data_IF_736961606616
#
_entry.id   IF_736961606616
#
_cell.length_a   1.000
_cell.length_b   1.000
_cell.length_c   1.000
_cell.angle_alpha   90.00
_cell.angle_beta   90.00
_cell.angle_gamma   90.00
#
_symmetry.space_group_name_H-M   'P 1'
#
loop_
_entity.id
_entity.type
_entity.pdbx_description
1 polymer ?
#
# COMPACT_ATOMS: atom_id res chain seq x y z
N UNK A 1 3.97 0.94 -7.43
CA UNK A 1 5.13 1.08 -6.92
C UNK A 1 4.97 2.43 -5.89
N UNK A 2 5.25 2.77 -4.99
CA UNK A 2 5.36 4.13 -4.39
C UNK A 2 6.56 5.31 -5.10
N UNK A 3 5.92 6.44 -5.66
CA UNK A 3 6.80 6.94 -6.29
C UNK A 3 7.69 8.41 -5.14
N UNK A 4 6.97 8.42 -4.60
CA UNK A 4 6.89 10.32 -3.69
C UNK A 4 5.72 10.17 -2.92
N UNK A 5 6.11 10.70 -1.67
CA UNK A 5 5.34 11.80 -0.51
C UNK A 5 6.08 12.64 -0.49
N UNK A 6 5.27 14.09 -0.23
CA UNK A 6 6.21 15.47 0.26
C UNK A 6 5.73 16.57 -0.41
N UNK A 7 6.38 17.78 -1.00
CA UNK A 7 5.90 19.16 -1.48
C UNK A 7 5.41 18.87 -2.86
N UNK A 8 4.43 19.52 -3.07
CA UNK A 8 3.91 19.93 -4.25
C UNK A 8 4.57 19.80 -4.97
N UNK A 9 4.07 19.06 -6.45
CA UNK A 9 4.98 19.12 -7.55
C UNK A 9 4.10 19.39 -8.56
N UNK A 10 4.25 20.68 -9.63
CA UNK A 10 3.13 20.33 -10.87
C UNK A 10 3.14 19.67 -11.67
N UNK A 11 4.16 18.74 -12.27
CA UNK A 11 3.83 18.12 -13.54
C UNK A 11 4.90 17.14 -12.81
N UNK A 12 4.64 15.72 -13.32
CA UNK A 12 5.69 14.16 -13.29
C UNK A 12 5.81 14.35 -14.05
N UNK A 13 7.22 14.39 -14.73
CA UNK A 13 8.17 13.94 -15.60
C UNK A 13 8.77 12.35 -15.82
N UNK A 14 8.17 10.98 -15.50
CA UNK A 14 8.50 10.25 -14.92
C UNK A 14 9.73 10.08 -14.62
N UNK A 15 10.89 10.99 -13.86
CA UNK A 15 12.06 11.08 -13.07
C UNK A 15 12.31 10.14 -12.31
N UNK A 16 11.32 9.34 -11.79
CA UNK A 16 11.52 8.70 -10.56
C UNK A 16 11.00 7.23 -10.95
N UNK A 17 11.40 7.27 -11.95
CA UNK A 17 11.26 5.31 -12.82
C UNK A 17 12.23 4.43 -11.95
N UNK A 18 12.07 3.46 -11.87
CA UNK A 18 12.79 2.51 -10.92
C UNK A 18 14.00 2.25 -11.78
N UNK A 19 15.02 2.25 -11.14
CA UNK A 19 16.65 2.23 -11.89
C UNK A 19 16.48 0.57 -12.50
N UNK A 20 16.97 0.47 -13.50
CA UNK A 20 17.24 -0.88 -14.27
C UNK A 20 18.77 -0.81 -14.30
N UNK A 21 19.02 -1.66 -13.54
CA UNK A 21 20.51 -2.20 -12.95
C UNK A 21 20.55 -3.54 -12.51
N UNK A 22 21.75 -4.35 -12.55
CA UNK A 22 22.22 -5.84 -12.47
C UNK A 22 22.27 -5.30 -10.82
N UNK A 23 21.26 -6.50 -10.46
CA UNK A 23 20.91 -6.16 -8.85
C UNK A 23 21.78 -7.67 -8.15
N UNK A 24 22.18 -7.45 -6.71
CA UNK A 24 22.63 -8.29 -5.83
C UNK A 24 22.02 -9.87 -5.53
N UNK A 25 23.17 -11.03 -5.46
CA UNK A 25 22.31 -12.33 -5.87
C UNK A 25 21.21 -12.51 -5.04
N UNK A 26 20.81 -12.02 -4.21
CA UNK A 26 19.94 -12.57 -3.15
C UNK A 26 18.52 -11.45 -3.37
N UNK A 27 18.29 -10.73 -4.08
CA UNK A 27 17.37 -9.84 -4.69
C UNK A 27 16.27 -10.99 -5.63
N UNK A 28 15.30 -11.78 -5.05
CA UNK A 28 14.69 -12.33 -6.26
C UNK A 28 13.95 -11.66 -7.20
N UNK A 29 13.61 -12.12 -8.60
CA UNK A 29 13.46 -11.84 -10.17
C UNK A 29 11.58 -12.25 -9.67
N UNK A 30 10.95 -11.62 -10.45
CA UNK A 30 9.54 -12.27 -10.77
C UNK A 30 9.36 -13.41 -11.39
N UNK A 31 8.71 -14.43 -11.36
CA UNK A 31 8.96 -15.43 -12.55
C UNK A 31 8.67 -15.31 -13.57
N UNK A 32 9.14 -16.07 -14.42
CA UNK A 32 9.63 -15.49 -16.22
C UNK A 32 10.80 -14.62 -16.27
N UNK A 33 11.14 -13.80 -15.42
CA UNK A 33 12.72 -13.11 -15.66
C UNK A 33 13.23 -13.71 -16.23
N UNK A 34 13.58 -12.48 -17.77
CA UNK A 34 14.78 -13.28 -18.73
C UNK A 34 16.52 -11.94 -18.06
N UNK A 35 15.60 -10.99 -17.03
CA UNK A 35 17.05 -10.05 -16.94
C UNK A 35 16.81 -10.40 -15.23
N UNK A 36 17.56 -9.68 -14.27
CA UNK A 36 18.07 -9.34 -13.33
C UNK A 36 17.99 -8.09 -12.64
N UNK A 37 16.92 -7.02 -13.52
CA UNK A 37 17.23 -5.61 -13.11
C UNK A 37 16.02 -5.31 -12.53
N UNK A 38 15.04 -6.03 -11.88
CA UNK A 38 13.68 -5.82 -11.31
C UNK A 38 13.77 -7.00 -10.26
N UNK A 39 13.61 -6.57 -8.80
CA UNK A 39 13.14 -7.39 -7.69
C UNK A 39 11.68 -6.53 -7.09
N UNK A 40 11.27 -7.37 -6.61
CA UNK A 40 10.02 -7.15 -5.58
C UNK A 40 10.59 -6.77 -3.77
N UNK A 41 11.65 -6.85 -4.00
CA UNK A 41 12.53 -6.97 -3.01
C UNK A 41 13.06 -5.13 -2.35
N UNK A 42 13.56 -5.45 -4.04
CA UNK A 42 14.23 -3.65 -3.74
C UNK A 42 13.39 -2.70 -4.43
N UNK A 43 11.97 -2.64 -4.99
CA UNK A 43 11.47 -1.48 -5.52
C UNK A 43 10.46 -1.02 -4.36
N UNK A 44 10.06 0.27 -4.01
CA UNK A 44 9.16 0.86 -3.39
C UNK A 44 7.52 0.46 -3.62
N UNK A 45 6.69 0.02 -2.79
CA UNK A 45 5.78 -0.51 -2.51
C UNK A 45 4.96 0.25 -1.84
N UNK A 46 3.70 0.19 -2.66
CA UNK A 46 2.19 0.45 -2.35
C UNK A 46 1.67 -0.29 -1.07
N UNK A 47 1.82 -1.21 -1.03
CA UNK A 47 1.09 -2.48 -0.68
C UNK A 47 1.94 -3.70 -0.37
N UNK A 48 2.79 -4.29 0.06
CA UNK A 48 3.77 -5.49 -0.26
C UNK A 48 3.03 -6.36 0.59
N UNK A 49 3.11 -7.62 -0.27
CA UNK A 49 2.13 -9.13 0.43
C UNK A 49 3.45 -9.77 1.16
N UNK A 50 3.05 -11.36 1.87
CA UNK A 50 3.83 -12.43 1.93
C UNK A 50 4.55 -13.10 1.05
N UNK A 51 5.30 -13.61 1.13
CA UNK A 51 5.72 -14.50 -0.24
C UNK A 51 5.83 -14.55 -1.69
N UNK A 52 5.87 -13.07 -1.72
CA UNK A 52 6.25 -12.35 -2.76
C UNK A 52 7.41 -12.59 -3.60
N UNK A 53 8.46 -12.93 -2.71
CA UNK A 53 9.74 -12.73 -3.43
C UNK A 53 10.26 -11.37 -2.73
N UNK A 54 9.54 -10.58 -1.39
CA UNK A 54 10.06 -9.58 -0.83
C UNK A 54 9.91 -9.95 0.60
N UNK A 55 11.24 -9.71 1.26
CA UNK A 55 11.86 -10.15 2.65
C UNK A 55 11.24 -9.26 3.58
N UNK A 56 11.03 -7.75 3.10
CA UNK A 56 10.96 -7.03 4.30
C UNK A 56 9.60 -7.18 4.92
N UNK A 57 9.01 -6.22 5.92
CA UNK A 57 8.06 -6.31 6.96
C UNK A 57 6.89 -5.70 5.60
N UNK A 58 5.61 -7.18 5.60
CA UNK A 58 4.52 -6.85 4.78
C UNK A 58 3.66 -6.21 5.12
N UNK A 59 2.81 -5.51 4.48
CA UNK A 59 1.43 -4.76 5.05
C UNK A 59 0.25 -5.23 5.03
N UNK A 60 -0.08 -6.57 4.36
CA UNK A 60 -1.01 -7.66 4.43
C UNK A 60 -0.13 -9.18 4.67
N UNK A 61 -0.74 -10.10 5.46
CA UNK A 61 -0.78 -11.65 5.50
C UNK A 61 -1.90 -12.59 6.04
N UNK A 62 -2.13 -13.16 4.88
CA UNK A 62 -3.63 -13.96 4.84
C UNK A 62 -2.95 -15.69 4.97
N UNK A 63 -3.56 -16.11 5.73
CA UNK A 63 -3.27 -17.54 5.63
C UNK A 63 -4.48 -18.20 4.98
N UNK A 64 -4.25 -19.44 3.72
CA UNK A 64 -5.54 -20.41 3.20
C UNK A 64 -5.70 -21.28 4.23
N UNK A 65 -6.62 -21.99 3.59
CA UNK A 65 -7.13 -23.55 4.40
C UNK A 65 -5.83 -24.25 4.29
N UNK A 66 -5.16 -24.43 2.93
CA UNK A 66 -4.18 -25.04 2.88
C UNK A 66 -3.01 -24.78 3.91
N UNK A 67 -2.65 -23.88 4.53
CA UNK A 67 -1.67 -23.60 5.58
C UNK A 67 -0.71 -22.20 4.78
N UNK A 68 -0.84 -22.23 3.44
CA UNK A 68 0.03 -21.59 3.05
C UNK A 68 -0.75 -20.00 3.07
N UNK A 69 0.60 -18.97 2.89
CA UNK A 69 0.68 -17.61 3.24
C UNK A 69 0.60 -16.73 1.85
N UNK A 70 0.93 -17.65 1.34
CA UNK A 70 1.54 -16.72 -0.63
C UNK A 70 0.25 -15.51 -0.38
N UNK A 71 0.66 -14.54 -1.03
CA UNK A 71 -0.36 -13.43 -1.71
C UNK A 71 0.06 -13.04 -3.17
N UNK A 72 -0.35 -12.34 -3.99
CA UNK A 72 -0.29 -11.84 -5.06
C UNK A 72 -1.12 -11.24 -5.72
N UNK A 73 -1.20 -10.10 -4.85
CA UNK A 73 -2.44 -9.58 -5.25
C UNK A 73 -1.68 -8.18 -6.32
N UNK A 74 -2.41 -7.84 -7.68
CA UNK A 74 -2.65 -7.39 -9.22
C UNK A 74 -3.00 -6.29 -9.57
N UNK A 75 -2.44 -5.67 -9.81
CA UNK A 75 -3.75 -4.08 -10.30
C UNK A 75 -5.03 -4.68 -10.83
N UNK A 76 -6.05 -4.07 -10.94
CA UNK A 76 -7.20 -4.72 -11.57
C UNK A 76 -7.56 -3.39 -12.31
N UNK A 77 -8.05 -2.36 -11.19
CA UNK A 77 -8.82 -1.06 -11.76
C UNK A 77 -8.76 0.05 -10.95
N UNK A 78 -9.47 1.16 -11.52
CA UNK A 78 -9.01 2.38 -10.26
C UNK A 78 -10.40 2.92 -10.77
N UNK A 79 -10.84 3.66 -9.69
CA UNK A 79 -12.32 4.90 -9.88
C UNK A 79 -11.36 5.93 -8.80
N UNK A 80 -11.76 7.83 -9.62
CA UNK A 80 -12.30 8.52 -8.91
C UNK A 80 -13.51 8.93 -8.16
N UNK A 81 -13.78 9.04 -7.20
CA UNK A 81 -14.88 9.59 -6.62
C UNK A 81 -14.78 10.84 -5.93
N UNK A 82 -16.04 12.26 -5.88
CA UNK A 82 -15.94 13.09 -4.93
C UNK A 82 -16.47 12.58 -4.00
N UNK A 83 -15.63 12.86 -2.62
CA UNK A 83 -15.89 13.21 -1.51
C UNK A 83 -15.45 11.81 -0.76
N UNK A 84 -15.18 11.62 0.81
CA UNK A 84 -14.44 9.97 1.09
C UNK A 84 -15.61 9.24 1.56
N UNK A 85 -15.39 7.82 1.13
CA UNK A 85 -15.98 7.01 1.54
C UNK A 85 -16.01 6.77 3.14
N UNK A 86 -17.38 6.34 3.71
CA UNK A 86 -17.27 6.21 4.98
C UNK A 86 -16.99 5.05 5.29
N UNK A 87 -16.47 4.40 6.61
CA UNK A 87 -15.80 3.35 7.16
C UNK A 87 -17.14 3.04 8.12
N UNK A 88 -17.83 2.12 7.61
CA UNK A 88 -19.25 1.56 8.63
C UNK A 88 -18.20 1.20 9.64
N UNK A 89 -18.64 1.48 11.15
CA UNK A 89 -18.91 1.21 12.09
C UNK A 89 -17.14 1.51 12.95
N UNK A 90 -16.71 2.05 11.78
CA UNK A 90 -15.38 2.93 12.38
C UNK A 90 -14.94 4.50 12.30
N UNK A 91 -14.45 5.15 12.90
CA UNK A 91 -14.71 6.52 12.95
C UNK A 91 -13.48 6.91 11.51
N UNK A 92 -13.94 7.64 11.37
CA UNK A 92 -13.46 8.43 10.18
C UNK A 92 -13.37 9.88 10.10
N UNK A 93 -12.73 10.47 9.15
CA UNK A 93 -12.20 11.71 8.93
C UNK A 93 -13.77 11.85 7.67
N UNK A 94 -14.41 13.12 7.87
CA UNK A 94 -15.26 13.42 7.02
C UNK A 94 -15.43 14.88 6.37
N UNK A 95 -15.50 15.19 4.73
CA UNK A 95 -15.61 16.32 4.56
C UNK A 95 -16.58 17.11 5.09
N UNK A 96 -15.90 18.67 4.08
CA UNK A 96 -17.36 19.67 5.05
C UNK A 96 -17.22 21.04 3.88
N UNK A 97 -17.94 21.40 3.94
CA UNK A 97 -18.59 22.61 2.52
C UNK A 97 -17.32 23.29 2.61
N UNK A 98 -16.12 23.70 3.88
CA UNK A 98 -14.77 24.17 3.86
C UNK A 98 -13.68 23.21 3.06
N UNK A 99 -13.94 21.91 3.58
CA UNK A 99 -12.95 20.73 3.39
C UNK A 99 -13.68 19.66 2.01
N UNK A 100 -13.55 19.80 1.00
CA UNK A 100 -14.14 19.10 0.00
C UNK A 100 -13.24 18.22 -0.07
N UNK A 101 -12.96 17.12 -0.88
CA UNK A 101 -12.36 15.54 -0.68
C UNK A 101 -12.43 15.34 -1.87
N UNK A 102 -11.73 14.14 -2.63
CA UNK A 102 -11.78 13.26 -3.70
C UNK A 102 -10.99 12.41 -3.29
N UNK A 103 -11.30 11.04 -3.65
CA UNK A 103 -11.03 9.72 -3.22
C UNK A 103 -10.87 9.25 -4.49
N UNK A 104 -9.42 8.70 -4.53
CA UNK A 104 -8.72 7.36 -5.46
C UNK A 104 -8.95 6.06 -4.93
N UNK A 105 -9.82 5.10 -5.40
CA UNK A 105 -9.78 3.81 -5.30
C UNK A 105 -9.27 2.65 -6.05
N UNK A 106 -7.93 2.17 -5.77
CA UNK A 106 -7.24 1.06 -6.57
C UNK A 106 -7.76 0.01 -6.05
N UNK A 107 -8.50 -1.07 -7.06
CA UNK A 107 -8.39 -2.89 -7.07
C UNK A 107 -7.27 -3.08 -7.39
N UNK A 108 -6.89 -4.27 -6.41
CA UNK A 108 -6.08 -5.70 -6.74
C UNK A 108 -6.45 -6.73 -6.34
N UNK A 109 -6.24 -7.63 -7.18
CA UNK A 109 -6.40 -8.95 -7.05
C UNK A 109 -6.21 -10.10 -6.96
N UNK A 110 -6.32 -10.96 -6.33
CA UNK A 110 -5.18 -12.00 -6.09
C UNK A 110 -6.37 -13.43 -6.73
N UNK A 111 -5.67 -13.81 -7.96
CA UNK A 111 -6.51 -14.62 -8.97
C UNK A 111 -6.54 -15.78 -8.28
N UNK A 112 -5.57 -16.18 -7.56
CA UNK A 112 -5.57 -17.95 -7.04
C UNK A 112 -6.24 -17.97 -5.89
N UNK A 113 -6.23 -17.26 -4.98
CA UNK A 113 -7.03 -17.06 -3.20
C UNK A 113 -8.81 -16.06 -3.73
N UNK A 114 -8.53 -15.80 -4.86
CA UNK A 114 -9.95 -14.77 -5.02
C UNK A 114 -10.28 -13.83 -4.41
N UNK A 115 -9.18 -13.10 -3.74
CA UNK A 115 -9.05 -11.51 -2.71
C UNK A 115 -9.39 -10.56 -3.31
N UNK A 116 -9.98 -9.96 -3.01
CA UNK A 116 -10.06 -8.31 -3.83
C UNK A 116 -9.73 -7.46 -2.68
N UNK A 117 -8.37 -6.30 -2.93
CA UNK A 117 -8.06 -5.60 -2.00
C UNK A 117 -8.33 -4.19 -2.50
N UNK A 118 -9.00 -3.16 -1.71
CA UNK A 118 -9.24 -2.27 -2.36
C UNK A 118 -8.50 -0.89 -1.62
N UNK A 119 -7.44 -0.09 -2.49
CA UNK A 119 -6.56 0.53 -1.38
C UNK A 119 -7.52 1.87 -1.90
N UNK A 120 -7.70 2.67 -0.73
CA UNK A 120 -8.28 4.18 -0.65
C UNK A 120 -7.82 5.53 -0.75
N UNK A 121 -7.37 6.50 -1.21
CA UNK A 121 -6.51 7.20 -0.83
C UNK A 121 -7.66 8.58 -1.05
N UNK A 122 -7.44 9.27 -0.07
CA UNK A 122 -8.92 10.32 -0.09
C UNK A 122 -7.73 11.49 0.30
N UNK A 123 -7.81 12.73 -0.59
CA UNK A 123 -6.57 14.29 -0.42
C UNK A 123 -7.94 15.34 0.25
N UNK A 124 -7.79 16.39 0.67
CA UNK A 124 -8.56 17.36 0.90
C UNK A 124 -8.10 18.13 0.18
N UNK A 125 -8.76 19.42 -0.44
CA UNK A 125 -8.12 20.32 -1.64
C UNK A 125 -7.43 21.88 -0.54
N UNK A 126 -8.25 21.87 0.33
CA UNK A 126 -7.34 22.81 1.27
C UNK A 126 -6.55 22.14 2.60
N UNK A 127 -5.98 21.17 2.63
CA UNK A 127 -5.62 20.66 3.73
C UNK A 127 -4.04 19.51 2.91
N UNK A 128 -2.80 20.09 3.50
CA UNK A 128 -1.93 19.09 3.33
C UNK A 128 -2.26 17.61 4.26
N UNK A 129 -3.14 16.86 3.88
CA UNK A 129 -3.58 15.13 4.18
C UNK A 129 -3.92 14.60 2.97
N UNK A 130 -3.59 13.45 3.33
CA UNK A 130 -4.07 12.27 2.50
C UNK A 130 -4.39 11.42 4.06
N UNK A 131 -5.66 10.79 3.12
CA UNK A 131 -5.94 9.94 4.11
C UNK A 131 -5.85 8.49 3.63
N UNK A 132 -5.47 7.23 3.95
CA UNK A 132 -5.41 5.92 3.67
C UNK A 132 -6.43 4.94 4.39
N UNK A 133 -6.99 3.87 3.71
CA UNK A 133 -7.98 2.91 4.40
C UNK A 133 -7.71 1.89 3.12
N UNK A 134 -7.78 0.48 3.72
CA UNK A 134 -7.91 -0.80 3.26
C UNK A 134 -8.99 -1.53 3.09
N UNK A 135 -9.59 -2.22 2.41
CA UNK A 135 -10.87 -3.10 2.34
C UNK A 135 -10.09 -4.35 1.91
N UNK A 136 -10.57 -5.81 2.35
CA UNK A 136 -10.20 -6.60 1.89
C UNK A 136 -11.80 -7.67 1.56
N UNK A 137 -11.91 -8.13 0.14
CA UNK A 137 -12.98 -8.97 0.32
C UNK A 137 -12.91 -10.33 -0.33
N UNK A 138 -13.42 -11.13 0.27
CA UNK A 138 -13.11 -12.64 -0.28
C UNK A 138 -14.28 -12.75 -1.44
N UNK A 139 -14.19 -13.43 -2.70
CA UNK A 139 -14.64 -13.38 -3.66
C UNK A 139 -14.80 -14.96 -4.06
N UNK A 140 -14.16 -15.64 -3.37
CA UNK A 140 -13.57 -16.87 -3.28
C UNK A 140 -15.10 -18.12 -2.58
N UNK A 141 -15.05 -19.10 -2.66
CA UNK A 141 -16.00 -19.90 -2.00
C UNK A 141 -15.32 -20.67 -0.64
N UNK A 142 -13.87 -20.52 -0.42
CA UNK A 142 -13.21 -20.99 0.59
C UNK A 142 -13.13 -19.63 1.78
N UNK A 143 -12.46 -19.73 3.35
CA UNK A 143 -12.65 -18.84 4.15
C UNK A 143 -11.03 -19.05 4.14
N UNK A 144 -10.67 -17.53 4.61
CA UNK A 144 -9.08 -17.15 4.59
C UNK A 144 -9.29 -16.69 5.96
N UNK A 145 -7.83 -16.91 6.58
CA UNK A 145 -8.11 -15.78 7.97
C UNK A 145 -7.00 -14.62 7.52
N UNK A 146 -7.18 -13.18 7.93
CA UNK A 146 -6.54 -12.21 7.75
C UNK A 146 -5.70 -12.04 8.99
N UNK A 147 -4.44 -12.84 9.25
CA UNK A 147 -3.32 -12.22 10.11
C UNK A 147 -2.25 -10.83 10.64
N UNK A 148 -2.64 -10.12 9.13
CA UNK A 148 -1.95 -8.70 9.20
C UNK A 148 -2.92 -7.75 8.27
N UNK A 149 -3.19 -6.79 8.47
CA UNK A 149 -3.77 -6.09 7.30
C UNK A 149 -3.01 -4.20 8.38
N UNK A 150 -2.27 -3.87 7.65
CA UNK A 150 -2.25 -2.26 7.73
C UNK A 150 -2.89 -1.37 7.44
N UNK A 151 -3.46 -0.83 8.02
CA UNK A 151 -4.05 0.79 6.94
C UNK A 151 -3.00 1.78 5.71
N UNK A 152 -2.01 1.42 6.00
CA UNK A 152 -0.55 2.04 4.86
C UNK A 152 0.55 1.32 5.36
N UNK A 153 1.10 1.20 3.75
CA UNK A 153 2.80 0.95 3.36
C UNK A 153 3.49 2.17 2.90
N UNK A 154 4.25 3.00 3.58
CA UNK A 154 4.97 3.86 3.15
C UNK A 154 6.53 3.38 3.13
N UNK A 155 6.83 3.06 1.76
CA UNK A 155 8.42 3.31 1.30
C UNK A 155 9.04 4.06 0.76
N UNK A 156 10.43 4.65 1.12
CA UNK A 156 10.84 5.77 1.03
C UNK A 156 12.31 5.30 0.51
N UNK A 157 12.93 6.06 -0.79
CA UNK A 157 13.86 6.46 -1.29
C UNK A 157 15.40 6.28 0.10
N UNK A 158 16.05 5.89 -0.23
CA UNK A 158 16.99 5.54 1.35
C UNK A 158 17.57 7.15 1.73
N UNK A 159 17.24 7.74 2.79
CA UNK A 159 17.26 8.18 3.31
C UNK A 159 17.67 8.51 4.70
N UNK A 160 17.97 9.86 5.27
CA UNK A 160 17.93 10.01 6.51
C UNK A 160 16.94 10.32 7.71
N UNK A 161 15.92 9.41 8.06
CA UNK A 161 14.73 9.49 8.86
C UNK A 161 15.51 9.58 10.79
N UNK A 162 14.64 10.49 11.23
CA UNK A 162 14.44 10.49 12.79
C UNK A 162 13.20 9.64 12.82
N UNK A 163 13.03 8.91 13.59
CA UNK A 163 11.91 8.28 13.95
C UNK A 163 11.21 8.54 15.62
N UNK A 164 10.43 9.50 15.48
CA UNK A 164 9.61 9.86 16.67
C UNK A 164 8.55 9.45 17.00
N UNK A 165 8.14 9.02 18.42
CA UNK A 165 7.03 8.09 18.84
C UNK A 165 6.34 8.73 20.12
N UNK A 166 5.39 8.80 20.23
CA UNK A 166 4.65 9.52 21.57
C UNK A 166 4.45 7.89 22.27
N UNK A 167 5.37 7.23 23.56
CA UNK A 167 4.97 6.59 24.20
C UNK A 167 4.28 6.78 25.74
N UNK A 168 2.79 6.76 25.89
CA UNK A 168 1.84 6.58 26.60
C UNK A 168 1.89 4.88 26.84
N UNK A 169 1.64 4.38 28.30
CA UNK A 169 1.57 3.53 29.10
C UNK A 169 0.27 3.01 28.32
N UNK A 170 -0.87 3.35 27.32
CA UNK A 170 -1.45 2.43 25.96
C UNK A 170 -1.76 3.44 25.19
N UNK A 171 -2.01 2.70 24.05
CA UNK A 171 -1.78 2.93 22.56
C UNK A 171 -0.56 3.64 21.83
N UNK A 172 -0.74 3.42 20.56
CA UNK A 172 0.43 3.65 19.91
C UNK A 172 -0.03 5.08 18.28
N UNK A 173 0.55 6.02 18.29
CA UNK A 173 0.33 7.01 17.12
C UNK A 173 1.74 7.13 16.47
N UNK A 174 1.81 6.59 15.33
CA UNK A 174 3.22 6.92 14.45
C UNK A 174 3.05 8.62 13.80
N UNK A 175 3.91 9.16 13.58
CA UNK A 175 4.30 10.60 13.01
C UNK A 175 5.41 10.69 12.20
N UNK A 176 5.63 10.78 11.15
CA UNK A 176 6.71 11.10 10.18
C UNK A 176 6.77 12.15 9.56
N UNK A 177 8.04 12.74 10.66
CA UNK A 177 8.85 14.25 10.42
C UNK A 177 9.80 14.21 9.01
N UNK A 178 9.29 14.72 8.31
CA UNK A 178 10.68 15.28 7.07
C UNK A 178 10.92 16.63 7.61
#
# INVERSE_FOLDING_TARGET
>A
MQLYYGKEVKNYNNLRKFPKATRSSFSPNLPGATTIDFSLNDVLREYPGVNEADYRNPAIAIRHQDGSTVTNFKFDSYVINEGKPELSELPSTYETDEYQSETLSIVLKDDFSKLSLTLNYTIFESLPVITRSVKVENTGESAVQIEKIASLSLDFPAQDFEFTKIIKNSFFMAIFIA
#
